data_IF_243080734368
#
_entry.id   IF_243080734368
#
_cell.length_a   1.000
_cell.length_b   1.000
_cell.length_c   1.000
_cell.angle_alpha   90.00
_cell.angle_beta   90.00
_cell.angle_gamma   90.00
#
_symmetry.space_group_name_H-M   'P 1'
#
loop_
_entity.id
_entity.type
_entity.pdbx_description
1 polymer ?
#
# COMPACT_ATOMS: atom_id res chain seq x y z
N UNK A 1 29.57 -27.21 34.78
CA UNK A 1 28.39 -27.10 33.87
C UNK A 1 28.56 -25.56 33.26
N UNK A 2 28.94 -25.73 32.06
CA UNK A 2 29.04 -24.66 31.37
C UNK A 2 27.63 -24.25 30.33
N UNK A 3 27.32 -23.49 30.82
CA UNK A 3 25.95 -23.10 29.97
C UNK A 3 26.17 -22.41 28.64
N UNK A 4 26.19 -23.13 27.50
CA UNK A 4 25.56 -22.85 26.19
C UNK A 4 24.76 -21.79 25.75
N UNK A 5 25.34 -20.48 25.83
CA UNK A 5 24.24 -19.27 25.56
C UNK A 5 23.77 -19.84 23.36
N UNK A 6 22.84 -20.58 22.78
CA UNK A 6 22.45 -20.32 21.92
C UNK A 6 22.13 -19.13 21.18
N UNK A 7 23.13 -18.16 20.82
CA UNK A 7 22.26 -16.91 19.95
C UNK A 7 21.24 -17.35 18.59
N UNK A 8 20.29 -17.26 18.91
CA UNK A 8 18.81 -17.11 17.73
C UNK A 8 19.40 -16.41 16.59
N UNK A 9 20.00 -16.77 15.41
CA UNK A 9 19.77 -15.82 14.29
C UNK A 9 18.78 -15.53 13.57
N UNK A 10 17.96 -14.75 13.85
CA UNK A 10 16.79 -14.00 12.97
C UNK A 10 17.85 -13.58 11.68
N UNK A 11 16.99 -14.63 10.83
CA UNK A 11 17.16 -14.68 9.48
C UNK A 11 16.62 -13.54 8.85
N UNK A 12 17.13 -12.50 8.97
CA UNK A 12 16.57 -11.40 8.14
C UNK A 12 16.02 -11.85 6.56
N UNK A 13 14.62 -11.90 6.64
CA UNK A 13 14.40 -12.00 4.99
C UNK A 13 14.72 -10.88 4.46
N UNK A 14 15.07 -11.41 3.05
CA UNK A 14 15.51 -10.30 1.59
C UNK A 14 14.15 -9.77 0.93
N UNK A 15 13.68 -8.21 1.66
CA UNK A 15 12.97 -7.86 0.92
C UNK A 15 13.62 -7.06 0.09
N UNK A 16 13.10 -7.11 -1.44
CA UNK A 16 13.47 -6.45 -2.45
C UNK A 16 13.20 -4.69 -2.39
N UNK A 17 14.14 -4.06 -1.87
CA UNK A 17 13.77 -2.64 -1.84
C UNK A 17 13.11 -2.18 -3.48
N UNK A 18 11.79 -1.53 -3.10
CA UNK A 18 11.72 -1.67 -4.79
C UNK A 18 12.46 -0.40 -5.62
N UNK A 19 11.65 -0.48 -6.99
CA UNK A 19 13.41 0.06 -7.81
C UNK A 19 12.56 1.76 -8.31
N UNK A 20 13.59 2.87 -7.70
CA UNK A 20 13.28 4.44 -8.16
C UNK A 20 13.39 4.93 -9.38
N UNK A 21 12.16 5.31 -9.71
CA UNK A 21 12.37 5.81 -11.23
C UNK A 21 11.27 6.97 -11.07
N UNK A 22 11.90 8.15 -11.58
CA UNK A 22 10.74 9.63 -11.34
C UNK A 22 10.46 9.85 -9.64
N UNK A 23 11.27 9.73 -8.78
CA UNK A 23 10.62 9.90 -7.62
C UNK A 23 9.78 9.09 -6.86
N UNK A 24 9.19 8.02 -8.00
CA UNK A 24 8.18 6.71 -7.11
C UNK A 24 9.15 5.84 -6.97
N UNK A 25 8.88 5.21 -5.75
CA UNK A 25 9.32 3.66 -5.32
C UNK A 25 8.34 3.02 -5.89
N UNK A 26 8.67 1.90 -7.01
CA UNK A 26 7.95 0.88 -7.87
C UNK A 26 8.39 -0.13 -7.51
N UNK A 27 7.15 -1.31 -7.25
CA UNK A 27 6.88 -2.74 -6.63
C UNK A 27 6.86 -3.09 -7.94
N UNK A 28 7.68 -3.75 -9.03
CA UNK A 28 6.55 -4.28 -10.18
C UNK A 28 6.48 -6.13 -9.62
N UNK A 29 5.32 -6.72 -9.90
CA UNK A 29 4.62 -7.99 -10.05
C UNK A 29 5.15 -8.78 -11.11
N UNK A 30 4.90 -10.11 -10.90
CA UNK A 30 5.09 -11.25 -11.91
C UNK A 30 3.96 -10.51 -13.07
N UNK A 31 4.10 -10.68 -14.26
CA UNK A 31 3.36 -10.53 -15.36
C UNK A 31 2.16 -12.01 -15.67
N UNK A 32 2.69 -13.14 -15.26
CA UNK A 32 1.89 -14.23 -15.23
C UNK A 32 1.86 -15.01 -13.88
N UNK A 33 0.71 -14.04 -13.50
CA UNK A 33 0.22 -15.21 -11.91
C UNK A 33 -0.77 -14.62 -11.35
N UNK A 34 -1.52 -13.71 -11.67
CA UNK A 34 -2.87 -13.24 -11.84
C UNK A 34 -3.62 -14.30 -12.15
N UNK A 35 -4.43 -15.46 -11.92
CA UNK A 35 -5.39 -16.28 -12.24
C UNK A 35 -6.98 -16.03 -12.24
N UNK A 36 -7.87 -16.53 -13.08
CA UNK A 36 -9.26 -16.51 -13.61
C UNK A 36 -9.60 -18.34 -14.48
N UNK A 37 -9.73 -18.83 -13.45
CA UNK A 37 -10.06 -20.12 -13.77
C UNK A 37 -9.31 -20.67 -14.02
N UNK A 38 -8.91 -21.46 -15.66
CA UNK A 38 -7.69 -21.87 -16.63
C UNK A 38 -6.99 -20.87 -17.01
N UNK A 39 -7.24 -19.46 -17.10
CA UNK A 39 -6.30 -18.33 -17.74
C UNK A 39 -5.63 -18.14 -16.07
N UNK A 40 -4.34 -17.35 -17.13
CA UNK A 40 -3.35 -16.93 -15.91
C UNK A 40 -2.89 -15.50 -16.75
N UNK A 41 -2.18 -14.96 -15.97
CA UNK A 41 -1.20 -13.20 -16.26
C UNK A 41 -2.18 -12.35 -17.06
N UNK A 42 -1.27 -11.80 -18.34
CA UNK A 42 -1.74 -10.68 -18.90
C UNK A 42 -3.16 -10.79 -19.43
N UNK A 43 -3.59 -12.44 -20.07
CA UNK A 43 -5.09 -12.82 -19.95
C UNK A 43 -5.89 -12.85 -19.31
N UNK A 44 -5.83 -13.20 -18.09
CA UNK A 44 -6.60 -12.79 -16.83
C UNK A 44 -7.11 -11.21 -16.66
N UNK A 45 -8.46 -11.49 -16.28
CA UNK A 45 -9.10 -10.26 -15.07
C UNK A 45 -8.57 -9.53 -13.94
N UNK A 46 -7.64 -11.03 -13.16
CA UNK A 46 -7.39 -10.63 -12.34
C UNK A 46 -5.64 -10.00 -12.02
N UNK A 47 -4.93 -9.84 -13.03
CA UNK A 47 -3.77 -9.41 -13.31
C UNK A 47 -3.45 -8.49 -12.47
N UNK A 48 -2.42 -8.07 -11.71
CA UNK A 48 -1.80 -6.90 -10.85
C UNK A 48 -0.14 -7.16 -11.68
N UNK A 49 0.32 -5.96 -12.05
CA UNK A 49 1.18 -5.51 -12.53
C UNK A 49 2.39 -4.87 -12.05
N UNK A 50 1.61 -3.75 -11.26
CA UNK A 50 2.74 -3.15 -9.57
C UNK A 50 1.97 -2.15 -8.97
N UNK A 51 2.47 -1.92 -8.05
CA UNK A 51 2.35 -0.90 -7.15
C UNK A 51 3.43 0.29 -7.30
N UNK A 52 3.08 1.30 -7.04
CA UNK A 52 3.90 2.37 -6.42
C UNK A 52 3.66 3.49 -5.50
N UNK A 53 4.82 4.09 -5.01
CA UNK A 53 4.73 4.72 -3.78
C UNK A 53 5.38 5.83 -4.02
N UNK A 54 5.15 7.35 -3.67
CA UNK A 54 5.41 8.52 -3.79
C UNK A 54 5.30 9.32 -2.49
N UNK A 55 6.39 10.02 -1.72
CA UNK A 55 5.83 11.04 -0.66
C UNK A 55 6.25 12.12 -1.62
N UNK A 56 5.59 13.12 -1.49
CA UNK A 56 5.72 14.59 -1.40
C UNK A 56 5.47 15.78 -0.55
N UNK A 57 5.78 16.34 -0.11
CA UNK A 57 5.95 17.55 1.28
C UNK A 57 4.70 17.15 2.35
N UNK A 58 3.73 17.23 1.67
CA UNK A 58 2.30 17.20 3.03
C UNK A 58 1.58 15.97 2.54
N UNK A 59 1.82 15.18 1.65
CA UNK A 59 1.44 13.93 0.47
C UNK A 59 1.62 12.68 0.65
N UNK A 60 1.37 11.79 0.90
CA UNK A 60 1.80 10.33 0.22
C UNK A 60 0.59 9.46 -0.68
N UNK A 61 1.53 9.10 -1.94
CA UNK A 61 0.53 8.88 -2.99
C UNK A 61 0.90 7.41 -3.12
N UNK A 62 -0.16 6.47 -3.58
CA UNK A 62 -0.10 5.21 -3.66
C UNK A 62 -0.62 4.96 -5.13
N UNK A 63 -0.02 4.07 -5.93
CA UNK A 63 -0.74 3.90 -7.18
C UNK A 63 -0.81 2.57 -7.65
N UNK A 64 -1.67 2.03 -8.24
CA UNK A 64 -1.99 0.19 -9.12
C UNK A 64 -1.93 0.30 -10.50
N UNK A 65 -1.31 -0.85 -10.65
CA UNK A 65 -1.61 -0.76 -12.50
C UNK A 65 -2.22 -2.57 -12.44
N UNK A 66 -3.46 -3.11 -13.03
CA UNK A 66 -3.73 -3.99 -13.07
C UNK A 66 -4.74 -4.13 -14.03
N UNK A 67 -5.08 -5.35 -14.33
CA UNK A 67 -6.30 -5.64 -15.38
C UNK A 67 -7.68 -5.46 -14.70
N UNK A 68 -7.73 -5.47 -13.25
CA UNK A 68 -8.98 -5.35 -12.88
C UNK A 68 -9.70 -4.35 -12.75
N UNK A 69 -11.17 -3.95 -13.01
CA UNK A 69 -11.70 -2.94 -13.36
C UNK A 69 -11.99 -2.27 -11.90
N UNK A 70 -12.15 -0.74 -11.71
CA UNK A 70 -12.17 -0.33 -10.26
C UNK A 70 -14.12 -0.80 -9.85
N UNK A 71 -15.02 -0.99 -11.44
CA UNK A 71 -16.63 -1.31 -11.50
C UNK A 71 -16.28 -3.03 -10.78
N UNK A 72 -15.23 -4.00 -10.90
CA UNK A 72 -14.90 -4.99 -10.47
C UNK A 72 -15.41 -6.24 -11.41
N UNK A 73 -15.38 -7.43 -11.03
CA UNK A 73 -15.14 -8.63 -11.88
C UNK A 73 -16.87 -9.36 -11.98
N UNK A 74 -17.98 -9.45 -12.70
CA UNK A 74 -18.84 -10.15 -12.44
C UNK A 74 -19.00 -11.27 -12.20
N UNK A 75 -19.26 -12.02 -11.17
CA UNK A 75 -19.01 -13.20 -10.44
C UNK A 75 -20.27 -13.89 -10.03
N UNK A 76 -21.55 -14.59 -10.23
CA UNK A 76 -22.67 -15.18 -9.51
C UNK A 76 -21.94 -15.64 -8.30
N UNK A 77 -20.95 -16.67 -8.22
CA UNK A 77 -20.78 -17.30 -6.75
C UNK A 77 -19.93 -16.16 -5.85
N UNK A 78 -19.13 -14.97 -6.28
CA UNK A 78 -19.22 -14.23 -5.13
C UNK A 78 -19.67 -13.32 -4.35
N UNK A 79 -19.58 -12.75 -3.55
CA UNK A 79 -20.54 -12.18 -2.70
C UNK A 79 -21.02 -11.08 -3.41
N UNK A 80 -22.53 -10.75 -3.13
CA UNK A 80 -22.47 -9.37 -4.12
C UNK A 80 -22.80 -9.62 -5.49
N UNK A 81 -22.40 -10.50 -5.74
CA UNK A 81 -22.28 -10.99 -7.34
C UNK A 81 -20.88 -10.37 -8.19
N UNK A 82 -20.21 -9.73 -7.33
CA UNK A 82 -19.01 -8.98 -8.19
C UNK A 82 -17.47 -9.30 -7.28
N UNK A 83 -16.40 -9.40 -7.87
CA UNK A 83 -14.89 -9.34 -6.95
C UNK A 83 -14.79 -7.79 -7.73
N UNK A 84 -14.62 -6.87 -6.51
CA UNK A 84 -13.46 -6.34 -6.32
C UNK A 84 -12.01 -6.18 -6.12
N UNK A 85 -11.68 -5.00 -5.89
CA UNK A 85 -10.54 -4.38 -5.01
C UNK A 85 -10.68 -4.64 -3.69
N UNK A 86 -9.60 -5.77 -2.80
CA UNK A 86 -9.86 -5.43 -1.82
C UNK A 86 -9.68 -4.05 -0.83
N UNK A 87 -9.15 -4.10 -0.22
CA UNK A 87 -8.56 -2.63 1.03
C UNK A 87 -6.65 -2.86 1.25
N UNK A 88 -6.28 -1.09 0.78
CA UNK A 88 -5.00 -1.25 1.46
C UNK A 88 -4.58 -1.29 2.41
N UNK A 89 -3.47 -2.25 2.82
CA UNK A 89 -2.93 -2.42 4.22
C UNK A 89 -1.13 -2.15 4.16
N UNK A 90 -0.98 -1.03 5.33
CA UNK A 90 0.22 -0.66 5.42
C UNK A 90 0.26 -1.10 7.12
N UNK A 91 1.51 -1.73 7.11
CA UNK A 91 2.12 -1.70 8.38
C UNK A 91 3.67 -1.41 8.46
N UNK A 92 3.55 -0.45 9.37
CA UNK A 92 4.60 0.11 10.00
C UNK A 92 4.94 -0.59 11.33
N UNK A 93 4.76 -1.52 11.54
CA UNK A 93 5.48 -2.29 12.88
C UNK A 93 6.90 -3.15 12.38
N UNK A 94 7.54 -3.12 13.07
CA UNK A 94 8.74 -4.12 12.70
C UNK A 94 8.60 -5.54 12.99
N UNK A 95 8.02 -5.67 12.38
CA UNK A 95 7.79 -7.23 12.37
C UNK A 95 7.49 -7.94 10.93
N UNK A 96 8.26 -8.96 11.25
CA UNK A 96 8.90 -9.23 9.34
C UNK A 96 7.14 -10.99 9.42
N UNK A 97 5.81 -10.54 9.98
CA UNK A 97 4.87 -10.87 10.04
C UNK A 97 3.19 -10.17 9.61
N UNK A 98 2.55 -10.02 8.74
CA UNK A 98 1.48 -9.76 8.60
C UNK A 98 0.28 -9.95 9.86
N UNK A 99 0.49 -11.02 9.81
CA UNK A 99 -0.51 -11.51 11.36
C UNK A 99 -0.07 -11.01 12.75
N UNK A 100 1.02 -10.74 13.22
CA UNK A 100 1.47 -10.29 13.99
C UNK A 100 1.07 -8.44 13.78
N UNK A 101 1.48 -8.07 12.83
CA UNK A 101 1.01 -6.28 13.12
C UNK A 101 -0.88 -6.02 12.75
N UNK A 102 -1.31 -7.69 12.60
CA UNK A 102 -2.70 -7.51 12.87
C UNK A 102 -3.68 -7.14 13.61
N UNK A 103 -4.01 -5.86 13.32
CA UNK A 103 -5.10 -5.07 14.94
C UNK A 103 -4.02 -3.65 15.34
N UNK A 104 -2.53 -3.55 14.36
CA UNK A 104 -2.22 -2.27 14.58
C UNK A 104 -1.71 -1.85 13.12
N UNK A 105 -2.51 -2.41 11.86
CA UNK A 105 -1.95 -1.95 10.75
C UNK A 105 -2.91 -0.06 10.37
N UNK A 106 -2.69 0.01 9.57
CA UNK A 106 -3.18 0.82 8.76
C UNK A 106 -3.78 0.81 7.34
N UNK A 107 -5.37 1.01 7.08
CA UNK A 107 -5.92 0.79 5.99
C UNK A 107 -6.17 1.47 5.72
N UNK A 108 -6.50 1.50 4.16
CA UNK A 108 -7.21 2.33 3.22
C UNK A 108 -8.31 1.87 2.20
N UNK A 109 -9.92 1.63 3.06
CA UNK A 109 -10.77 0.83 2.36
C UNK A 109 -11.21 2.38 1.30
N UNK A 110 -10.91 2.36 0.03
CA UNK A 110 -11.21 3.20 -1.33
C UNK A 110 -12.46 2.44 -1.35
N UNK A 111 -12.56 1.27 -1.97
CA UNK A 111 -13.82 1.10 -2.59
C UNK A 111 -15.19 0.76 -2.15
N UNK A 112 -16.13 1.92 -2.14
CA UNK A 112 -17.53 1.77 -1.39
C UNK A 112 -18.40 0.13 -2.11
N UNK A 113 -17.82 -0.26 -3.19
CA UNK A 113 -18.74 -1.45 -3.08
C UNK A 113 -18.16 -2.52 -3.08
N UNK A 114 -16.69 -2.84 -2.45
CA UNK A 114 -15.89 -4.15 -2.06
C UNK A 114 -16.97 -4.66 -0.68
N UNK A 115 -16.63 -5.74 -0.36
CA UNK A 115 -17.21 -6.15 1.06
C UNK A 115 -16.82 -6.38 2.06
N UNK A 116 -15.76 -4.72 2.53
CA UNK A 116 -15.48 -4.55 3.73
C UNK A 116 -17.14 -3.52 4.01
N UNK A 117 -16.84 -4.11 5.15
CA UNK A 117 -18.05 -3.61 6.09
C UNK A 117 -17.80 -2.03 7.08
N UNK A 118 -16.96 -1.38 7.30
CA UNK A 118 -16.61 -0.30 7.84
C UNK A 118 -17.08 0.98 7.07
N UNK A 119 -17.63 1.26 5.84
CA UNK A 119 -17.12 2.81 5.53
C UNK A 119 -16.10 3.28 4.72
N UNK A 120 -16.01 4.14 3.85
CA UNK A 120 -14.82 4.29 2.95
C UNK A 120 -14.35 4.97 4.03
N UNK A 121 -12.72 5.03 3.73
CA UNK A 121 -12.16 6.29 4.61
C UNK A 121 -10.38 5.59 4.83
N UNK A 122 -9.51 6.20 5.45
CA UNK A 122 -8.08 5.94 6.15
C UNK A 122 -8.70 5.65 7.74
N UNK A 123 -7.67 4.44 7.64
CA UNK A 123 -7.92 3.70 8.77
C UNK A 123 -6.53 3.29 9.96
N UNK A 124 -6.56 3.39 11.09
CA UNK A 124 -5.29 3.13 11.89
C UNK A 124 -6.08 2.03 13.12
N UNK A 125 -5.23 1.15 13.82
CA UNK A 125 -5.29 -0.42 14.62
C UNK A 125 -6.11 -1.09 13.60
N UNK A 126 -6.24 -1.07 12.52
CA UNK A 126 -6.69 -1.91 11.74
C UNK A 126 -6.65 -3.74 12.04
N UNK A 127 -7.80 -4.25 12.04
CA UNK A 127 -7.78 -5.62 12.19
C UNK A 127 -8.39 -6.38 10.85
N UNK A 128 -7.80 -6.89 9.60
CA UNK A 128 -7.72 -7.12 8.42
C UNK A 128 -8.52 -8.57 8.41
N UNK A 129 -9.18 -9.06 7.73
CA UNK A 129 -9.98 -10.72 7.26
C UNK A 129 -9.42 -10.72 5.67
N UNK A 130 -9.45 -11.83 5.98
CA UNK A 130 -9.57 -12.53 4.43
C UNK A 130 -11.07 -12.89 3.81
N UNK A 131 -11.52 -12.46 2.68
CA UNK A 131 -12.83 -12.81 2.33
C UNK A 131 -12.79 -13.81 1.31
N UNK A 132 -11.08 -13.72 0.83
CA UNK A 132 -11.00 -14.90 -0.25
C UNK A 132 -11.96 -16.07 -0.95
N UNK A 133 -12.32 -16.81 -0.04
CA UNK A 133 -13.09 -18.17 -0.24
C UNK A 133 -14.55 -17.27 -0.68
N UNK A 134 -15.13 -16.72 0.11
CA UNK A 134 -16.34 -15.98 0.27
C UNK A 134 -16.43 -15.43 -1.43
N UNK A 135 -15.05 -14.50 -1.57
CA UNK A 135 -15.23 -14.22 -3.27
C UNK A 135 -14.70 -15.04 -4.35
N UNK A 136 -15.38 -16.36 -4.18
CA UNK A 136 -14.36 -17.45 -5.02
C UNK A 136 -13.29 -17.63 -5.83
N UNK A 137 -12.57 -17.48 -4.61
CA UNK A 137 -10.70 -16.87 -4.70
C UNK A 137 -10.32 -18.58 -3.72
N UNK A 138 -9.19 -18.45 -3.42
CA UNK A 138 -8.49 -19.00 -2.68
C UNK A 138 -8.42 -19.25 -1.39
N UNK A 139 -8.79 -20.85 -0.64
CA UNK A 139 -8.53 -21.11 0.42
C UNK A 139 -7.32 -20.38 1.58
N UNK A 140 -5.92 -20.59 0.36
CA UNK A 140 -4.64 -20.49 0.38
C UNK A 140 -3.81 -19.23 -0.14
N UNK A 141 -2.71 -18.59 0.44
CA UNK A 141 -1.98 -18.40 -0.45
C UNK A 141 -0.90 -19.57 -1.19
N UNK A 142 -0.82 -20.74 -0.34
CA UNK A 142 -0.30 -21.57 -1.21
C UNK A 142 -0.97 -21.85 -2.27
N UNK A 143 -2.27 -22.47 -1.98
CA UNK A 143 -2.83 -23.30 -3.18
C UNK A 143 -2.92 -21.86 -4.57
N UNK A 144 -2.88 -20.32 -4.17
CA UNK A 144 -2.71 -20.12 -5.31
C UNK A 144 -1.33 -20.07 -6.09
N UNK A 145 -0.20 -19.69 -5.39
CA UNK A 145 1.36 -20.09 -6.04
C UNK A 145 1.10 -21.41 -6.39
N UNK A 146 0.69 -22.59 -6.10
CA UNK A 146 0.46 -24.20 -6.37
C UNK A 146 -0.41 -23.87 -7.62
N UNK A 147 -1.53 -23.21 -8.26
CA UNK A 147 -1.91 -23.00 -9.39
C UNK A 147 -1.37 -22.37 -10.29
N UNK A 148 -1.36 -21.09 -10.03
CA UNK A 148 0.21 -20.36 -10.98
C UNK A 148 0.78 -21.58 -11.57
N UNK A 149 2.24 -22.16 -10.45
CA UNK A 149 2.60 -23.12 -10.85
C UNK A 149 2.33 -24.08 -11.78
N UNK A 150 1.34 -24.54 -11.88
CA UNK A 150 0.73 -25.77 -12.36
C UNK A 150 -0.06 -24.93 -13.80
N UNK A 151 -0.46 -23.69 -14.00
CA UNK A 151 -0.90 -22.93 -15.20
C UNK A 151 0.50 -22.39 -15.63
N UNK A 152 1.46 -22.71 -15.81
CA UNK A 152 3.21 -22.70 -16.05
C UNK A 152 3.46 -20.75 -15.70
N UNK A 153 3.18 -20.25 -14.86
CA UNK A 153 2.82 -18.70 -14.64
C UNK A 153 4.55 -18.87 -13.01
N UNK A 154 4.29 -17.76 -12.48
CA UNK A 154 5.61 -17.65 -11.54
C UNK A 154 5.13 -16.58 -10.57
N UNK A 155 4.43 -17.18 -9.71
CA UNK A 155 4.25 -16.10 -8.37
C UNK A 155 4.82 -15.32 -8.05
N UNK A 156 4.48 -14.17 -7.47
CA UNK A 156 5.23 -13.01 -6.72
C UNK A 156 4.62 -12.27 -6.06
N UNK A 157 4.36 -11.59 -5.04
CA UNK A 157 3.63 -10.08 -4.49
C UNK A 157 5.03 -8.83 -4.47
N UNK A 158 5.32 -9.05 -5.78
CA UNK A 158 6.58 -7.34 -6.25
C UNK A 158 7.43 -7.41 -5.23
N UNK A 159 7.45 -6.85 -4.18
CA UNK A 159 8.62 -6.60 -3.72
C UNK A 159 8.72 -8.00 -2.60
N UNK A 160 8.22 -8.65 -2.29
CA UNK A 160 8.26 -10.10 -1.49
C UNK A 160 7.95 -10.94 -2.29
N UNK A 161 8.74 -12.12 -2.78
CA UNK A 161 8.80 -13.09 -3.05
C UNK A 161 7.26 -14.10 -2.65
N UNK A 162 6.94 -14.84 -3.63
CA UNK A 162 5.62 -15.85 -3.13
C UNK A 162 5.83 -16.95 -1.90
N UNK A 163 7.43 -17.28 -2.03
CA UNK A 163 7.78 -18.07 -1.09
C UNK A 163 7.82 -16.98 0.45
N UNK A 164 7.28 -15.98 0.64
CA UNK A 164 7.98 -14.95 1.64
C UNK A 164 6.83 -15.44 3.29
N UNK A 165 7.57 -15.13 4.33
CA UNK A 165 7.03 -15.49 5.81
C UNK A 165 6.51 -13.91 6.26
N UNK A 166 6.35 -13.62 5.03
CA UNK A 166 5.33 -12.05 5.70
C UNK A 166 3.95 -12.62 5.89
N UNK A 167 3.66 -12.98 5.03
CA UNK A 167 2.00 -13.71 4.71
C UNK A 167 2.42 -15.48 5.09
N UNK A 168 1.32 -15.53 5.82
CA UNK A 168 0.95 -17.48 6.57
C UNK A 168 0.56 -17.95 4.92
N UNK A 169 1.44 -18.51 4.27
CA UNK A 169 0.93 -19.22 3.36
C UNK A 169 0.12 -20.41 3.74
N UNK A 170 -0.50 -21.02 4.30
CA UNK A 170 -1.63 -21.88 4.78
C UNK A 170 -2.79 -21.13 5.12
N UNK A 171 -2.75 -19.62 4.98
CA UNK A 171 -3.94 -18.57 4.86
C UNK A 171 -4.68 -18.09 3.84
N UNK A 172 -6.02 -18.08 2.97
CA UNK A 172 -6.37 -16.79 2.25
C UNK A 172 -5.55 -15.24 2.43
N UNK A 173 -5.23 -14.56 1.78
CA UNK A 173 -4.88 -13.18 1.66
C UNK A 173 -5.95 -12.65 2.43
N UNK A 174 -5.19 -11.76 3.14
CA UNK A 174 -6.13 -10.55 4.18
C UNK A 174 -6.31 -9.44 3.04
N UNK A 175 -7.68 -9.09 2.63
CA UNK A 175 -8.27 -8.63 1.62
C UNK A 175 -9.22 -7.59 1.92
N UNK A 176 -9.83 -7.68 3.52
CA UNK A 176 -11.25 -6.16 3.88
C UNK A 176 -10.43 -5.84 5.51
N UNK A 177 -10.76 -4.65 5.42
CA UNK A 177 -10.87 -4.15 7.07
C UNK A 177 -12.20 -4.74 7.41
N UNK A 178 -11.82 -5.29 8.46
CA UNK A 178 -12.86 -6.31 9.94
C UNK A 178 -13.14 -5.21 10.87
N UNK A 179 -12.40 -4.03 11.32
CA UNK A 179 -12.86 -2.93 12.07
C UNK A 179 -11.47 -2.29 12.01
N UNK A 180 -11.40 -1.10 12.40
CA UNK A 180 -10.13 0.38 12.68
C UNK A 180 -10.57 1.11 13.32
N UNK A 181 -9.81 2.19 13.53
CA UNK A 181 -10.50 4.00 13.72
C UNK A 181 -10.41 4.45 12.98
N UNK A 182 -11.09 5.32 12.63
CA UNK A 182 -11.68 6.51 11.22
C UNK A 182 -10.15 7.39 11.48
N UNK A 183 -9.16 7.67 10.58
CA UNK A 183 -8.86 9.01 10.48
C UNK A 183 -8.89 9.69 9.89
N UNK A 184 -9.81 10.03 8.77
CA UNK A 184 -9.99 10.93 8.01
C UNK A 184 -10.28 10.21 6.56
N UNK A 185 -10.87 11.28 5.41
CA UNK A 185 -10.45 10.62 3.93
C UNK A 185 -8.98 10.67 3.34
N UNK A 186 -9.11 9.92 2.30
CA UNK A 186 -7.94 9.89 1.14
C UNK A 186 -8.72 10.97 -0.21
N UNK A 187 -7.76 11.18 -1.17
CA UNK A 187 -8.21 11.99 -2.59
C UNK A 187 -8.01 10.94 -3.18
N UNK A 188 -9.13 10.29 -4.20
CA UNK A 188 -8.71 9.55 -4.84
C UNK A 188 -8.45 10.09 -6.63
N UNK A 189 -7.49 9.77 -7.28
CA UNK A 189 -6.44 10.07 -8.28
C UNK A 189 -6.68 9.20 -9.93
N UNK A 190 -6.84 10.08 -10.83
CA UNK A 190 -7.06 9.16 -11.84
C UNK A 190 -5.52 8.84 -12.62
N UNK A 191 -5.43 7.88 -13.81
CA UNK A 191 -4.81 7.85 -14.20
C UNK A 191 -3.67 9.17 -14.89
N UNK A 192 -4.44 9.87 -15.23
CA UNK A 192 -3.82 11.70 -15.42
C UNK A 192 -3.14 11.77 -14.26
N UNK A 193 -4.44 12.10 -13.34
CA UNK A 193 -3.37 12.98 -12.29
C UNK A 193 -2.09 12.40 -11.88
N UNK A 194 -2.14 10.75 -11.79
CA UNK A 194 -0.72 10.64 -11.51
C UNK A 194 0.70 10.44 -12.65
N UNK A 195 0.07 10.24 -13.77
CA UNK A 195 1.18 10.38 -14.75
C UNK A 195 1.89 12.02 -14.36
N UNK A 196 0.59 13.13 -14.42
CA UNK A 196 1.45 14.52 -13.94
C UNK A 196 1.89 14.51 -13.04
N UNK A 197 1.85 13.84 -11.77
CA UNK A 197 3.21 13.59 -10.68
C UNK A 197 4.62 12.53 -11.48
N UNK A 198 4.16 12.21 -12.69
CA UNK A 198 5.50 11.19 -13.41
C UNK A 198 5.11 10.14 -13.05
N UNK A 199 4.57 9.49 -12.80
CA UNK A 199 4.54 8.10 -12.86
C UNK A 199 4.42 7.22 -14.17
N UNK A 200 5.04 6.26 -13.96
CA UNK A 200 5.11 5.47 -15.29
C UNK A 200 5.75 4.16 -15.02
N UNK A 201 4.82 3.42 -14.62
CA UNK A 201 5.02 1.81 -14.76
C UNK A 201 5.18 1.41 -16.08
N UNK A 202 5.23 2.32 -17.19
CA UNK A 202 5.45 1.49 -18.55
C UNK A 202 6.93 1.01 -18.77
N UNK A 203 7.35 2.34 -18.07
CA UNK A 203 9.10 2.22 -17.76
C UNK A 203 9.22 0.49 -17.63
N UNK A 204 8.46 0.03 -16.87
CA UNK A 204 9.06 -1.48 -16.45
C UNK A 204 8.10 -2.45 -16.88
N UNK A 205 7.53 -2.36 -18.07
CA UNK A 205 6.81 -3.48 -18.92
C UNK A 205 6.18 -3.45 -18.00
N UNK A 206 5.15 -2.88 -16.97
CA UNK A 206 4.22 -3.67 -16.11
C UNK A 206 2.69 -2.40 -16.83
N UNK A 207 2.20 -3.39 -17.44
CA UNK A 207 0.87 -2.68 -18.48
C UNK A 207 -0.16 -3.71 -18.39
N UNK A 208 -0.53 -3.10 -17.05
CA UNK A 208 -2.05 -3.60 -16.99
C UNK A 208 -3.10 -2.87 -18.11
N UNK A 209 -4.32 -2.88 -17.97
CA UNK A 209 -5.31 -2.14 -18.22
C UNK A 209 -6.09 -0.92 -17.14
N UNK A 210 -5.83 -0.91 -16.15
CA UNK A 210 -6.23 0.26 -15.43
C UNK A 210 -5.12 0.78 -14.62
N UNK A 211 -5.07 2.15 -13.98
CA UNK A 211 -4.20 2.53 -13.88
C UNK A 211 -5.00 3.57 -12.57
N UNK A 212 -4.74 3.71 -11.49
CA UNK A 212 -5.66 4.98 -10.27
C UNK A 212 -4.73 4.81 -8.95
N UNK A 213 -5.01 5.39 -8.30
CA UNK A 213 -4.54 5.52 -6.90
C UNK A 213 -5.21 6.65 -5.85
N UNK A 214 -4.34 6.88 -4.82
CA UNK A 214 -4.72 7.51 -3.96
C UNK A 214 -4.06 8.88 -3.30
N UNK A 215 -4.10 10.04 -3.10
CA UNK A 215 -3.30 10.67 -2.12
C UNK A 215 -3.97 11.10 -0.39
N UNK A 216 -3.08 10.91 0.35
CA UNK A 216 -3.31 11.02 1.88
C UNK A 216 -2.33 12.17 2.32
N UNK A 217 -2.94 12.97 3.34
CA UNK A 217 -2.17 14.46 3.83
C UNK A 217 -1.33 13.16 4.81
N UNK A 218 -0.13 13.57 4.72
CA UNK A 218 0.89 12.95 5.44
C UNK A 218 1.39 12.76 6.85
N UNK A 219 0.53 13.62 7.65
CA UNK A 219 0.65 13.62 8.99
C UNK A 219 -0.20 12.51 9.28
N UNK A 220 -1.23 11.80 8.78
CA UNK A 220 -2.07 11.05 9.01
C UNK A 220 -1.69 9.39 9.01
N UNK A 221 -0.37 9.55 8.74
CA UNK A 221 0.66 8.11 8.91
C UNK A 221 1.88 8.37 9.54
N UNK A 222 2.31 7.10 10.43
CA UNK A 222 3.78 7.36 10.77
C UNK A 222 4.83 7.91 9.84
N UNK A 223 5.83 7.83 10.87
CA UNK A 223 7.19 7.71 9.64
C UNK A 223 7.68 6.20 10.12
N UNK A 224 9.20 6.12 9.66
CA UNK A 224 9.71 4.68 9.56
C UNK A 224 9.25 3.84 8.11
N UNK A 225 10.13 2.82 8.07
CA UNK A 225 9.74 1.45 7.06
C UNK A 225 8.07 0.91 7.18
N UNK A 226 7.51 0.36 6.38
CA UNK A 226 6.79 0.13 6.17
C UNK A 226 6.27 -1.00 4.65
N UNK A 227 5.85 -1.88 5.34
CA UNK A 227 4.79 -2.60 4.07
C UNK A 227 3.47 -2.60 3.67
N UNK A 228 3.25 -1.94 2.33
CA UNK A 228 1.89 -1.74 2.09
C UNK A 228 1.57 -3.10 1.32
N UNK A 229 0.08 -3.72 0.59
CA UNK A 229 -0.02 -4.71 0.59
C UNK A 229 -1.69 -4.90 -0.09
N UNK A 230 -1.63 -5.22 -1.19
CA UNK A 230 -2.98 -5.16 -1.84
C UNK A 230 -3.55 -6.26 -2.75
N UNK A 231 -4.59 -6.88 -2.59
CA UNK A 231 -5.28 -7.94 -3.45
C UNK A 231 -6.85 -7.69 -3.84
N UNK A 232 -6.64 -8.05 -5.01
CA UNK A 232 -8.20 -8.32 -5.47
C UNK A 232 -8.77 -9.43 -4.11
N UNK A 233 -10.56 -9.08 -3.58
CA UNK A 233 -10.63 -9.78 -2.95
C UNK A 233 -11.16 -10.87 -2.82
N UNK A 234 -10.80 -11.67 -3.83
CA UNK A 234 -11.03 -13.34 -3.85
C UNK A 234 -9.39 -13.54 -3.62
N UNK A 235 -8.12 -12.73 -3.78
CA UNK A 235 -7.13 -13.00 -3.68
C UNK A 235 -6.45 -13.88 -4.48
N UNK A 236 -6.95 -13.80 -5.90
CA UNK A 236 -6.45 -14.52 -6.78
C UNK A 236 -4.94 -13.64 -7.59
N UNK A 237 -4.57 -13.08 -7.12
CA UNK A 237 -3.41 -11.54 -7.32
C UNK A 237 -3.61 -10.65 -6.31
N UNK A 238 -2.30 -10.50 -6.15
CA UNK A 238 -1.72 -9.25 -5.46
C UNK A 238 -0.65 -8.45 -5.41
N UNK A 239 -0.61 -7.32 -5.08
CA UNK A 239 1.16 -6.85 -4.99
C UNK A 239 1.45 -6.33 -3.82
N UNK A 240 2.64 -6.13 -3.03
CA UNK A 240 3.14 -6.12 -1.57
C UNK A 240 4.40 -4.97 -2.27
N UNK A 241 4.26 -4.18 -1.48
CA UNK A 241 5.49 -3.03 -1.74
C UNK A 241 5.96 -2.47 0.00
N UNK A 242 7.55 -2.24 -0.78
CA UNK A 242 8.47 -1.90 1.03
C UNK A 242 8.61 -0.52 0.89
N UNK A 243 8.75 -0.11 0.97
CA UNK A 243 8.89 1.87 1.85
C UNK A 243 9.21 2.00 2.78
N UNK A 244 9.59 3.51 2.96
CA UNK A 244 10.05 4.32 4.09
C UNK A 244 9.27 5.54 3.62
N UNK A 245 8.41 5.88 4.97
CA UNK A 245 7.56 7.40 5.07
C UNK A 245 9.01 8.26 6.02
N UNK A 246 9.79 9.24 5.61
CA UNK A 246 10.51 9.64 6.09
C UNK A 246 10.36 11.42 6.86
N UNK A 247 10.84 11.84 8.17
CA UNK A 247 10.53 12.86 8.48
C UNK A 247 10.87 13.70 7.71
N UNK A 248 9.62 14.55 6.88
CA UNK A 248 10.31 15.62 6.29
C UNK A 248 10.04 16.53 7.45
N UNK A 249 11.05 17.89 7.46
CA UNK A 249 11.03 19.23 8.45
C UNK A 249 9.90 20.22 7.59
N UNK A 250 9.02 20.64 8.55
CA UNK A 250 8.56 21.53 8.13
C UNK A 250 9.15 22.77 7.01
N UNK A 251 8.89 23.15 6.04
CA UNK A 251 9.61 24.45 5.10
C UNK A 251 10.10 25.32 6.35
N UNK A 252 11.56 25.44 6.29
CA UNK A 252 12.01 26.82 7.12
C UNK A 252 11.18 28.06 7.24
N UNK A 253 10.70 28.45 6.11
CA UNK A 253 10.25 29.65 5.36
C UNK A 253 9.00 30.16 6.79
N UNK A 254 8.56 29.09 7.35
CA UNK A 254 7.54 29.60 8.76
C UNK A 254 8.26 30.12 9.81
N UNK A 255 9.43 29.86 10.19
CA UNK A 255 10.68 30.08 10.95
C UNK A 255 11.54 31.30 10.39
N UNK A 256 11.64 31.67 9.28
CA UNK A 256 12.32 32.61 8.92
C UNK A 256 10.86 33.87 8.87
N UNK A 257 10.07 34.01 8.58
CA UNK A 257 8.65 35.06 8.44
C UNK A 257 8.25 35.15 10.14
N UNK A 258 8.44 34.42 10.94
CA UNK A 258 8.68 34.85 12.62
C UNK A 258 9.16 35.93 12.76
N UNK A 259 10.82 35.29 12.22
CA UNK A 259 11.74 36.22 12.66
C UNK A 259 11.56 37.33 12.02
N UNK A 260 11.53 37.73 10.79
CA UNK A 260 12.00 38.89 9.78
C UNK A 260 10.10 39.56 10.93
N UNK A 261 9.06 38.97 11.37
CA UNK A 261 8.21 40.04 11.59
C UNK A 261 8.46 40.66 13.25
N UNK A 262 9.13 39.75 13.58
CA UNK A 262 9.56 40.31 15.42
C UNK A 262 10.88 41.25 14.79
N UNK A 263 11.74 40.82 14.35
CA UNK A 263 12.72 42.37 14.10
C UNK A 263 11.86 43.32 13.67
N UNK A 264 11.16 43.30 12.33
CA UNK A 264 10.23 44.75 12.17
C UNK A 264 9.57 45.14 13.40
N UNK A 265 8.62 44.75 13.95
CA UNK A 265 8.14 44.88 15.35
C UNK A 265 9.11 45.49 16.43
N UNK A 266 10.01 44.72 16.33
CA UNK A 266 11.22 45.64 17.22
C UNK A 266 12.01 46.51 16.87
N UNK A 267 12.08 46.92 15.76
CA UNK A 267 12.65 48.59 14.93
C UNK A 267 11.52 49.23 15.13
N UNK A 268 10.42 49.21 14.69
CA UNK A 268 8.84 50.29 15.19
C UNK A 268 8.93 50.76 16.31
N UNK A 269 8.68 49.94 17.19
CA UNK A 269 8.87 50.05 18.58
C UNK A 269 9.99 50.95 19.31
N UNK A 270 11.35 50.63 19.31
CA UNK A 270 12.67 51.47 19.56
C UNK A 270 12.33 52.93 18.69
N UNK A 271 11.90 52.97 17.62
CA UNK A 271 11.82 54.66 17.14
C UNK A 271 10.45 55.22 18.06
N UNK A 272 9.72 54.89 18.18
CA UNK A 272 8.67 55.45 18.98
C UNK A 272 8.96 56.10 20.11
N UNK A 273 10.25 55.54 20.99
CA UNK A 273 11.07 55.82 22.12
C UNK A 273 11.76 57.02 22.10
N UNK A 274 12.08 57.29 20.75
CA UNK A 274 13.46 58.05 20.27
C UNK A 274 12.91 59.49 20.16
N UNK A 275 11.26 59.76 19.89
CA UNK A 275 11.21 60.85 19.58
C UNK A 275 10.22 61.78 20.51
N UNK A 276 10.67 61.37 22.10
CA UNK A 276 10.39 62.08 23.31
C UNK A 276 11.64 62.23 24.27
N UNK A 277 12.01 63.62 23.44
CA UNK A 277 13.58 64.08 24.21
C UNK A 277 13.73 65.72 23.78
#
# INVERSE_FOLDING_TARGET
>A
MRLSSLALSQQTQTVQAGTLYQNWNYSIDSANDGTEGSTIGSKSKFEFYGMAFKEAANKVYFAFNSNLSKDGYGSGSARNGRINYGDLFLNFKNTSSFNKANGSLYGIRFDGKNDTEVGVGLYQNVVAKSLTTVNSGYGSLQQHTNTVSNLKGSASYGDLAATTTYFNSSQGAYTTIASGKSLGSYAELSAKDLQDQGLDFSHFNAKGTYTFGFSIDRKLLPTGDFIANFFAECGNDGVALAGTLKDVPEPSALVGLTAVGLMVAGSRLRRRNSSVA
#
